data_IF_229276625429
#
_entry.id   IF_229276625429
#
_cell.length_a   1.000
_cell.length_b   1.000
_cell.length_c   1.000
_cell.angle_alpha   90.00
_cell.angle_beta   90.00
_cell.angle_gamma   90.00
#
_symmetry.space_group_name_H-M   'P 1'
#
loop_
_entity.id
_entity.type
_entity.pdbx_description
1 polymer ?
#
# COMPACT_ATOMS: atom_id res chain seq x y z
N UNK A 1 -26.46 0.23 12.08
CA UNK A 1 -25.31 -0.44 12.49
C UNK A 1 -24.03 -0.17 11.82
N UNK A 2 -22.80 0.39 13.13
CA UNK A 2 -21.56 1.07 12.60
C UNK A 2 -20.55 -0.02 12.68
N UNK A 3 -20.60 -0.60 11.04
CA UNK A 3 -19.26 -1.24 10.67
C UNK A 3 -17.92 -0.78 11.23
N UNK A 4 -17.40 -1.04 12.16
CA UNK A 4 -16.21 -0.70 12.36
C UNK A 4 -14.40 -1.66 11.75
N UNK A 5 -15.10 -2.75 11.80
CA UNK A 5 -13.95 -3.62 10.66
C UNK A 5 -14.61 -4.04 9.74
N UNK A 6 -13.99 -4.13 8.59
CA UNK A 6 -14.70 -5.00 7.53
C UNK A 6 -13.87 -5.85 6.97
N UNK A 7 -13.74 -7.05 6.58
CA UNK A 7 -12.56 -8.07 5.95
C UNK A 7 -13.40 -8.72 4.35
N UNK A 8 -12.97 -8.50 4.07
CA UNK A 8 -13.49 -8.96 2.23
C UNK A 8 -12.11 -9.77 1.98
N UNK A 9 -12.65 -11.38 1.78
CA UNK A 9 -12.40 -12.18 1.18
C UNK A 9 -12.51 -13.06 -0.05
N UNK A 10 -11.68 -13.16 -1.09
CA UNK A 10 -12.29 -13.69 -2.29
C UNK A 10 -13.64 -12.98 -2.81
N UNK A 11 -13.52 -11.88 -2.92
CA UNK A 11 -14.67 -10.78 -3.47
C UNK A 11 -14.87 -10.83 -5.10
N UNK A 12 -15.42 -10.63 -5.51
CA UNK A 12 -15.17 -10.84 -7.32
C UNK A 12 -16.10 -9.94 -7.72
N UNK A 13 -15.88 -8.69 -8.13
CA UNK A 13 -15.53 -7.40 -9.07
C UNK A 13 -15.61 -7.50 -10.45
N UNK A 14 -16.53 -8.29 -10.95
CA UNK A 14 -16.56 -8.95 -12.44
C UNK A 14 -16.72 -7.55 -13.15
N UNK A 15 -17.30 -6.73 -13.09
CA UNK A 15 -17.05 -5.34 -14.24
C UNK A 15 -16.33 -4.04 -13.49
N UNK A 16 -16.26 -3.22 -14.09
CA UNK A 16 -15.23 -2.00 -13.87
C UNK A 16 -16.44 -1.27 -12.82
N UNK A 17 -17.61 -0.61 -13.17
CA UNK A 17 -18.66 -0.89 -12.52
C UNK A 17 -18.56 -1.09 -10.85
N UNK A 18 -18.55 -2.66 -10.77
CA UNK A 18 -18.70 -3.20 -9.37
C UNK A 18 -17.48 -3.11 -8.56
N UNK A 19 -16.34 -2.66 -9.08
CA UNK A 19 -14.91 -2.72 -8.68
C UNK A 19 -15.24 -0.60 -8.02
N UNK A 20 -15.78 -0.39 -8.98
CA UNK A 20 -15.92 1.42 -8.40
C UNK A 20 -17.11 1.68 -7.32
N UNK A 21 -18.16 1.22 -6.83
CA UNK A 21 -19.14 1.00 -6.17
C UNK A 21 -18.36 0.27 -5.09
N UNK A 22 -17.74 -0.81 -5.09
CA UNK A 22 -17.44 -1.49 -3.52
C UNK A 22 -16.01 -0.47 -3.15
N UNK A 23 -15.45 0.56 -4.18
CA UNK A 23 -14.80 1.75 -3.46
C UNK A 23 -15.27 2.55 -3.08
N UNK A 24 -16.51 3.48 -3.16
CA UNK A 24 -17.26 4.66 -3.03
C UNK A 24 -18.09 3.62 -1.80
N UNK A 25 -18.24 3.01 -1.83
CA UNK A 25 -18.78 2.27 -0.70
C UNK A 25 -18.07 2.62 0.82
N UNK A 26 -16.76 1.88 0.25
CA UNK A 26 -15.99 1.98 1.11
C UNK A 26 -15.12 3.24 1.92
N UNK A 27 -15.10 4.32 0.47
CA UNK A 27 -14.69 5.29 1.09
C UNK A 27 -15.99 6.17 1.82
N UNK A 28 -17.12 5.76 1.74
CA UNK A 28 -17.93 6.40 2.14
C UNK A 28 -18.71 5.85 3.98
N UNK A 29 -17.73 5.22 4.40
CA UNK A 29 -17.93 4.32 5.72
C UNK A 29 -17.74 5.38 6.94
N UNK A 30 -18.40 5.66 7.86
CA UNK A 30 -17.40 6.93 8.50
C UNK A 30 -16.84 6.42 9.88
N UNK A 31 -17.29 4.98 9.83
CA UNK A 31 -16.86 4.56 11.16
C UNK A 31 -15.88 3.65 11.17
N UNK A 32 -15.20 2.95 9.72
CA UNK A 32 -14.67 1.64 9.51
C UNK A 32 -12.85 2.65 9.86
N UNK A 33 -12.43 1.80 10.45
CA UNK A 33 -11.23 2.10 10.94
C UNK A 33 -9.98 0.67 10.87
N UNK A 34 -10.67 -0.42 10.14
CA UNK A 34 -10.09 -1.51 10.04
C UNK A 34 -10.37 -2.08 8.88
N UNK A 35 -9.64 -2.57 8.05
CA UNK A 35 -10.37 -2.45 6.74
C UNK A 35 -8.92 -4.27 6.03
N UNK A 36 -9.70 -5.02 5.89
CA UNK A 36 -8.71 -6.21 5.31
C UNK A 36 -9.69 -6.95 3.90
N UNK A 37 -8.90 -6.68 2.63
CA UNK A 37 -9.47 -6.77 1.22
C UNK A 37 -8.01 -8.23 0.81
N UNK A 38 -8.63 -9.47 0.79
CA UNK A 38 -7.60 -10.48 0.40
C UNK A 38 -8.49 -11.34 -1.00
N UNK A 39 -7.15 -11.12 -1.51
CA UNK A 39 -7.96 -12.15 -3.15
C UNK A 39 -9.44 -11.60 -3.96
N UNK A 40 -9.18 -10.21 -3.65
CA UNK A 40 -9.91 -9.66 -4.65
C UNK A 40 -9.43 -9.32 -6.02
N UNK A 41 -10.68 -9.59 -6.83
CA UNK A 41 -10.45 -8.88 -8.52
C UNK A 41 -11.29 -7.46 -8.47
N UNK A 42 -10.05 -6.36 -8.09
CA UNK A 42 -10.11 -5.38 -7.52
C UNK A 42 -9.57 -4.89 -8.87
N UNK A 43 -10.19 -3.80 -9.63
CA UNK A 43 -9.39 -3.63 -11.32
C UNK A 43 -9.61 -2.15 -11.14
N UNK A 44 -8.74 -1.33 -12.05
CA UNK A 44 -8.06 -0.15 -12.01
C UNK A 44 -9.19 0.63 -11.71
N UNK A 45 -10.57 0.51 -11.69
CA UNK A 45 -11.78 1.76 -11.14
C UNK A 45 -11.73 1.65 -9.63
N UNK A 46 -11.13 0.49 -8.93
CA UNK A 46 -11.44 0.96 -7.65
C UNK A 46 -10.28 1.91 -6.89
N UNK A 47 -8.89 1.34 -7.70
CA UNK A 47 -8.18 2.20 -6.94
C UNK A 47 -7.90 3.82 -7.27
N UNK A 48 -8.89 3.55 -8.73
CA UNK A 48 -8.57 5.18 -8.90
C UNK A 48 -9.80 5.93 -8.46
N UNK A 49 -10.91 5.44 -8.13
CA UNK A 49 -11.95 5.69 -7.08
C UNK A 49 -11.33 6.07 -5.76
N UNK A 50 -10.18 5.19 -4.84
CA UNK A 50 -9.70 5.08 -3.91
C UNK A 50 -8.56 6.56 -3.69
N UNK A 51 -8.56 6.75 -4.87
CA UNK A 51 -7.22 7.83 -4.92
C UNK A 51 -8.23 8.78 -5.06
N UNK A 52 -9.30 9.23 -5.42
CA UNK A 52 -10.15 10.42 -5.95
C UNK A 52 -10.46 10.51 -4.22
N UNK A 53 -10.72 9.76 -3.50
CA UNK A 53 -11.42 9.24 -2.10
C UNK A 53 -10.49 9.52 -0.92
N UNK A 54 -9.48 9.72 -1.46
CA UNK A 54 -8.22 9.38 -0.04
C UNK A 54 -8.13 10.09 1.11
N UNK A 55 -8.53 11.58 1.08
CA UNK A 55 -8.52 12.15 2.43
C UNK A 55 -9.71 11.96 2.86
N UNK A 56 -10.95 11.50 2.70
CA UNK A 56 -12.31 11.25 3.12
C UNK A 56 -12.11 9.76 4.02
N UNK A 57 -11.23 8.83 3.76
CA UNK A 57 -11.34 7.53 4.49
C UNK A 57 -10.75 7.70 5.53
N UNK A 58 -11.35 6.35 6.99
CA UNK A 58 -11.64 6.40 7.83
C UNK A 58 -10.58 5.35 8.82
N UNK A 59 -9.83 4.78 7.36
CA UNK A 59 -8.92 3.49 7.81
C UNK A 59 -7.65 3.79 8.96
N UNK A 60 -7.49 3.53 9.84
CA UNK A 60 -5.87 3.05 10.38
C UNK A 60 -5.44 1.87 10.09
N UNK A 61 -6.04 0.78 10.49
CA UNK A 61 -5.47 -0.36 10.02
C UNK A 61 -6.01 -1.07 8.42
N UNK A 62 -4.93 -1.11 8.08
CA UNK A 62 -5.18 -1.85 6.17
C UNK A 62 -4.35 -3.10 6.15
N UNK A 63 -5.22 -4.08 5.36
CA UNK A 63 -4.59 -4.69 5.09
C UNK A 63 -4.91 -5.29 3.51
N UNK A 64 -3.60 -5.16 2.46
CA UNK A 64 -4.15 -5.61 1.11
C UNK A 64 -3.61 -7.15 0.77
N UNK A 65 -3.85 -8.20 0.59
CA UNK A 65 -3.41 -9.73 0.26
C UNK A 65 -3.51 -9.74 -0.82
N UNK A 66 -2.67 -10.66 -1.67
CA UNK A 66 -2.99 -10.84 -2.74
C UNK A 66 -3.95 -9.94 -3.95
N UNK A 67 -3.51 -8.40 -3.65
CA UNK A 67 -4.07 -7.62 -4.55
C UNK A 67 -3.78 -7.64 -6.11
N UNK A 68 -4.44 -7.12 -7.23
CA UNK A 68 -3.66 -7.02 -8.38
C UNK A 68 -4.27 -5.98 -8.89
N UNK A 69 -2.40 -5.52 -9.11
CA UNK A 69 -2.57 -4.08 -9.98
C UNK A 69 -2.31 -4.39 -11.66
N UNK A 70 -2.67 -4.67 -12.83
CA UNK A 70 -2.55 -5.51 -13.26
C UNK A 70 -1.87 -4.00 -14.67
N UNK A 71 -2.50 -3.22 -14.71
CA UNK A 71 -1.61 -2.01 -15.25
C UNK A 71 -0.95 -0.68 -14.25
N UNK A 72 -0.57 0.11 -15.14
CA UNK A 72 1.00 0.64 -14.93
C UNK A 72 -0.03 1.79 -13.68
N UNK A 73 -0.93 2.38 -14.31
CA UNK A 73 -1.87 3.29 -13.64
C UNK A 73 -2.93 2.85 -12.31
N UNK A 74 -3.18 1.38 -12.15
CA UNK A 74 -3.55 0.96 -11.07
C UNK A 74 -2.58 0.75 -9.73
N UNK A 75 -1.15 0.51 -10.31
CA UNK A 75 0.14 0.50 -9.51
C UNK A 75 0.00 1.72 -8.72
N UNK A 76 -0.04 3.00 -9.32
CA UNK A 76 0.07 4.59 -9.07
C UNK A 76 -0.82 4.85 -8.43
N UNK A 77 -2.17 4.36 -8.84
CA UNK A 77 -3.26 4.90 -8.13
C UNK A 77 -3.28 4.42 -6.75
N UNK A 78 -3.14 3.49 -6.71
CA UNK A 78 -3.22 2.74 -5.42
C UNK A 78 -1.95 3.66 -4.55
N UNK A 79 -0.70 3.28 -5.34
CA UNK A 79 -0.11 4.65 -4.11
C UNK A 79 -0.38 5.63 -3.93
N UNK A 80 -0.68 6.78 -4.84
CA UNK A 80 -1.41 7.86 -4.62
C UNK A 80 -2.62 7.84 -3.43
N UNK A 81 -3.30 7.02 -3.30
CA UNK A 81 -4.45 6.49 -2.33
C UNK A 81 -3.51 6.57 -0.72
N UNK A 82 -2.87 5.29 -0.99
CA UNK A 82 -2.24 5.19 -0.06
C UNK A 82 -1.46 6.33 1.32
N UNK A 83 -0.79 7.14 0.29
CA UNK A 83 -0.07 8.53 0.60
C UNK A 83 -0.85 9.17 1.04
N UNK A 84 -2.22 9.41 0.61
CA UNK A 84 -2.94 10.37 0.75
C UNK A 84 -4.08 10.17 1.65
N UNK A 85 -4.25 8.57 2.56
CA UNK A 85 -5.07 8.47 3.87
C UNK A 85 -3.90 9.03 4.51
N UNK A 86 -5.28 10.27 5.77
CA UNK A 86 -4.49 10.93 6.71
C UNK A 86 -4.49 10.05 8.09
N UNK A 87 -5.46 8.98 8.12
CA UNK A 87 -5.57 8.09 9.20
C UNK A 87 -4.94 6.64 9.11
N UNK A 88 -4.19 6.94 8.58
CA UNK A 88 -3.37 4.79 7.72
C UNK A 88 -1.76 4.91 8.64
N UNK A 89 -2.25 4.50 9.59
CA UNK A 89 -0.95 3.79 10.37
C UNK A 89 -0.53 2.42 10.43
N UNK A 90 -0.98 2.03 10.04
CA UNK A 90 -0.96 0.40 10.20
C UNK A 90 -1.36 0.10 8.25
N UNK A 91 0.03 -0.59 8.13
CA UNK A 91 -0.55 -0.70 6.57
C UNK A 91 0.70 -2.60 6.46
N UNK A 92 -0.67 -3.31 5.97
CA UNK A 92 0.29 -4.38 5.19
C UNK A 92 0.01 -4.96 3.59
N UNK A 93 0.85 -4.91 3.04
CA UNK A 93 1.03 -5.00 1.88
C UNK A 93 1.69 -6.71 1.55
N UNK A 94 0.70 -7.34 0.91
CA UNK A 94 0.99 -9.27 1.68
C UNK A 94 1.01 -9.44 -0.03
N UNK A 95 1.67 -10.20 -0.87
CA UNK A 95 1.95 -10.27 -2.22
C UNK A 95 1.20 -9.42 -3.35
N UNK A 96 0.89 -10.14 -4.21
CA UNK A 96 0.23 -9.04 -5.36
C UNK A 96 1.23 -8.67 -6.39
N UNK A 97 0.70 -7.41 -7.21
CA UNK A 97 1.74 -7.16 -8.37
C UNK A 97 2.33 -5.62 -8.40
N UNK A 98 2.87 -5.46 -7.60
CA UNK A 98 2.93 -3.91 -7.58
C UNK A 98 4.32 -3.91 -8.73
N UNK A 99 3.71 -2.65 -9.26
CA UNK A 99 4.76 -2.04 -10.55
C UNK A 99 5.54 -1.16 -10.21
N UNK A 100 6.72 -0.81 -10.91
CA UNK A 100 7.50 0.57 -10.70
C UNK A 100 6.61 1.80 -10.28
N UNK A 101 5.35 1.88 -10.89
CA UNK A 101 4.47 3.29 -10.48
C UNK A 101 4.40 3.25 -9.47
N UNK A 102 4.10 2.36 -8.74
CA UNK A 102 3.54 2.36 -7.45
C UNK A 102 4.67 2.79 -6.61
N UNK A 103 6.24 2.46 -6.48
CA UNK A 103 7.14 2.48 -5.57
C UNK A 103 7.75 3.84 -6.29
N UNK A 104 8.02 4.44 -7.47
CA UNK A 104 8.12 5.98 -7.61
C UNK A 104 7.42 6.78 -7.27
N UNK A 105 5.94 6.42 -7.15
CA UNK A 105 5.43 7.17 -6.93
C UNK A 105 5.02 7.02 -4.96
N UNK A 106 5.65 6.12 -4.38
CA UNK A 106 5.31 6.00 -2.93
C UNK A 106 6.72 7.27 -2.34
N UNK A 107 8.07 6.71 -3.58
CA UNK A 107 9.19 7.45 -3.32
C UNK A 107 8.83 8.92 -3.53
N UNK A 108 8.05 9.42 -4.22
CA UNK A 108 7.88 10.86 -4.27
C UNK A 108 6.51 11.40 -3.14
N UNK A 109 6.15 10.70 -2.84
CA UNK A 109 5.00 11.49 -1.88
C UNK A 109 5.60 10.64 -0.77
N UNK A 110 6.98 10.12 -0.13
CA UNK A 110 6.95 9.53 1.20
C UNK A 110 6.72 10.32 2.56
N UNK A 111 6.97 11.61 2.29
CA UNK A 111 7.06 12.23 3.57
C UNK A 111 5.46 12.88 4.00
N UNK A 112 4.48 12.64 3.24
CA UNK A 112 3.59 12.53 3.12
C UNK A 112 2.74 11.68 4.02
N UNK A 113 2.82 10.54 3.95
CA UNK A 113 2.52 8.86 4.58
C UNK A 113 2.62 9.02 6.18
N UNK A 114 1.64 8.87 6.30
CA UNK A 114 1.27 8.51 8.30
C UNK A 114 1.38 7.27 8.49
N UNK A 115 1.68 6.04 7.68
CA UNK A 115 2.16 4.59 8.31
C UNK A 115 3.22 4.55 9.67
N UNK A 116 3.21 4.45 10.46
CA UNK A 116 3.96 3.76 11.48
C UNK A 116 4.23 2.24 11.83
N UNK A 117 3.64 1.16 11.33
CA UNK A 117 3.67 -0.02 10.56
C UNK A 117 3.54 -0.32 9.71
N UNK A 118 4.62 -0.65 9.11
CA UNK A 118 4.47 -0.88 7.52
C UNK A 118 5.03 -2.87 7.65
N UNK A 119 4.07 -3.42 7.20
CA UNK A 119 4.72 -4.92 6.66
C UNK A 119 4.18 -5.02 5.47
N UNK A 120 5.65 -5.24 4.21
CA UNK A 120 5.74 -5.48 3.06
C UNK A 120 5.97 -7.03 2.97
N UNK A 121 5.10 -7.85 2.69
CA UNK A 121 5.76 -9.37 2.31
C UNK A 121 6.14 -10.04 1.10
N UNK A 122 5.91 -11.04 0.71
CA UNK A 122 6.06 -11.31 -0.82
C UNK A 122 5.94 -10.88 -1.99
N UNK A 123 6.70 -9.28 -1.53
CA UNK A 123 6.89 -8.56 -2.96
C UNK A 123 8.21 -8.59 -3.46
N UNK A 124 7.99 -8.52 -4.84
CA UNK A 124 9.44 -8.14 -5.66
C UNK A 124 9.71 -7.10 -6.36
N UNK A 125 10.90 -6.79 -6.83
CA UNK A 125 11.46 -5.55 -7.28
C UNK A 125 11.91 -5.50 -8.39
N UNK A 126 11.03 -5.83 -9.56
CA UNK A 126 11.65 -6.19 -10.84
C UNK A 126 12.79 -5.67 -11.76
N UNK A 127 12.74 -4.34 -11.01
CA UNK A 127 13.77 -3.80 -11.81
C UNK A 127 14.81 -2.88 -10.49
N UNK A 128 16.34 -2.70 -10.66
CA UNK A 128 16.71 -2.40 -10.12
C UNK A 128 16.19 -0.50 -9.62
N UNK A 129 15.53 0.09 -10.62
CA UNK A 129 15.02 1.01 -10.23
C UNK A 129 13.78 1.15 -9.04
N UNK A 130 12.88 -0.04 -9.41
CA UNK A 130 11.84 -0.22 -7.88
C UNK A 130 12.84 -0.65 -6.61
N UNK A 131 13.71 -0.94 -6.62
CA UNK A 131 14.44 -1.46 -5.28
C UNK A 131 14.70 -0.37 -4.71
N UNK A 132 15.44 0.59 -5.71
CA UNK A 132 16.12 1.91 -5.00
C UNK A 132 14.69 2.99 -4.46
N UNK A 133 13.99 2.79 -5.46
CA UNK A 133 12.60 4.07 -5.32
C UNK A 133 11.76 2.84 -3.77
N UNK A 134 11.72 2.08 -3.18
CA UNK A 134 11.27 1.62 -2.58
C UNK A 134 12.39 1.92 -1.32
N UNK A 135 13.57 1.23 -1.06
CA UNK A 135 14.87 2.08 -0.26
C UNK A 135 14.15 3.55 0.02
N UNK A 136 14.36 4.49 -1.04
CA UNK A 136 14.18 5.96 -1.29
C UNK A 136 12.94 6.48 0.05
N UNK A 137 12.04 5.51 -0.52
CA UNK A 137 10.40 5.62 0.23
C UNK A 137 10.83 5.50 1.48
N UNK A 138 11.18 4.35 1.94
CA UNK A 138 10.88 3.74 3.05
C UNK A 138 12.10 4.95 4.00
N UNK A 139 13.01 5.23 3.47
CA UNK A 139 14.06 6.09 4.32
C UNK A 139 13.27 7.62 4.39
N UNK A 140 12.85 7.93 3.88
CA UNK A 140 12.07 8.90 3.90
C UNK A 140 10.43 9.45 4.29
N UNK A 141 9.97 8.42 4.92
CA UNK A 141 8.89 8.38 5.67
C UNK A 141 9.05 8.33 7.14
N UNK A 142 8.70 10.14 7.41
CA UNK A 142 8.78 10.28 8.89
C UNK A 142 8.26 9.86 10.14
N UNK A 143 7.33 8.85 9.81
CA UNK A 143 6.62 8.35 10.94
C UNK A 143 6.75 6.90 10.94
N UNK A 144 7.76 6.11 10.42
CA UNK A 144 7.45 5.10 9.96
C UNK A 144 8.54 4.30 11.40
N UNK A 145 8.13 3.52 12.30
CA UNK A 145 8.86 2.93 13.27
C UNK A 145 9.23 1.38 12.98
N UNK A 146 8.60 0.67 12.52
CA UNK A 146 8.30 -0.57 12.62
C UNK A 146 8.37 -1.11 11.03
N UNK A 147 9.16 -1.98 10.71
CA UNK A 147 9.14 -2.17 9.38
C UNK A 147 9.15 -4.01 9.45
N UNK A 148 8.42 -4.94 8.62
CA UNK A 148 8.95 -6.20 8.54
C UNK A 148 8.83 -6.25 6.84
N UNK A 149 9.99 -7.48 6.46
CA UNK A 149 10.04 -7.24 4.92
C UNK A 149 10.68 -8.32 4.79
N UNK A 150 9.60 -9.41 4.36
CA UNK A 150 9.79 -10.94 4.33
C UNK A 150 8.84 -11.37 2.99
N UNK A 151 9.44 -12.81 2.54
CA UNK A 151 9.15 -13.62 1.63
C UNK A 151 9.09 -13.09 0.00
N UNK A 152 10.03 -11.93 -0.37
CA UNK A 152 10.23 -10.89 -1.40
C UNK A 152 11.61 -11.00 -1.93
N UNK A 153 11.77 -10.63 -3.17
CA UNK A 153 12.60 -10.50 -3.49
C UNK A 153 13.45 -8.78 -3.93
N UNK A 154 13.91 -8.19 -3.39
CA UNK A 154 13.90 -7.05 -3.41
C UNK A 154 15.14 -6.48 -4.10
N UNK A 155 15.80 -7.49 -4.27
CA UNK A 155 17.80 -7.58 -5.26
C UNK A 155 18.31 -7.06 -4.43
N UNK A 156 19.33 -7.34 -4.31
CA UNK A 156 20.66 -7.08 -3.88
C UNK A 156 21.09 -5.88 -3.39
N UNK A 157 20.51 -5.23 -4.49
CA UNK A 157 20.99 -3.36 -4.32
C UNK A 157 20.09 -2.89 -3.15
N UNK A 158 19.01 -3.13 -3.30
CA UNK A 158 18.33 -2.94 -1.84
C UNK A 158 19.05 -3.15 -0.56
N UNK A 159 19.65 -4.94 -0.52
CA UNK A 159 20.05 -4.90 0.58
C UNK A 159 21.85 -4.35 1.34
N UNK A 160 22.40 -3.92 -0.30
CA UNK A 160 23.74 -3.53 0.37
C UNK A 160 23.37 -1.57 0.24
N UNK A 161 22.46 -1.17 0.26
CA UNK A 161 22.15 0.04 0.15
C UNK A 161 21.42 0.78 1.67
N UNK A 162 20.59 -0.44 1.89
CA UNK A 162 20.11 -0.27 3.25
C UNK A 162 20.93 -0.49 4.22
N UNK A 163 21.77 -1.26 4.12
CA UNK A 163 23.38 -1.87 4.97
C UNK A 163 24.23 -0.51 5.29
N UNK A 164 23.95 0.12 3.93
CA UNK A 164 25.51 1.35 4.36
C UNK A 164 24.51 2.54 4.77
N UNK A 165 23.56 2.82 4.68
CA UNK A 165 22.52 3.58 5.46
C UNK A 165 22.04 3.32 6.98
N UNK A 166 22.18 2.13 7.72
CA UNK A 166 21.66 1.78 8.67
C UNK A 166 21.89 2.22 9.54
N UNK A 167 23.19 3.39 10.04
CA UNK A 167 23.28 4.21 10.97
C UNK A 167 22.18 5.41 11.14
N UNK A 168 21.86 5.26 9.53
CA UNK A 168 20.64 7.18 9.68
C UNK A 168 19.29 6.35 9.84
N UNK A 169 18.67 5.09 9.82
CA UNK A 169 17.66 4.32 9.73
C UNK A 169 16.88 4.78 11.37
N UNK A 170 15.89 4.65 11.35
CA UNK A 170 15.16 5.18 12.71
C UNK A 170 13.93 4.05 12.98
N UNK A 171 14.15 3.36 12.18
CA UNK A 171 12.72 2.36 11.86
C UNK A 171 13.58 0.92 12.31
N UNK A 172 13.25 -0.11 13.54
CA UNK A 172 12.94 -1.14 14.02
C UNK A 172 12.66 -1.96 12.66
N UNK A 173 13.74 -2.89 12.58
CA UNK A 173 12.99 -4.01 11.39
C UNK A 173 13.36 -5.13 12.16
N UNK A 174 12.28 -5.77 11.16
CA UNK A 174 11.95 -7.38 11.78
C UNK A 174 11.57 -8.67 10.94
#
# INVERSE_FOLDING_TARGET
MQVKTLNLTNHQCLTPASSQHLSEELCSMPNLTGLTLDRGDLREEFYSTWKANASSIKVKTLNLTNHQCLTPASSQHLSEALCSMPNLTDLTLDGGDLREEFYSTWKANASSIKVQTLNLTNHQCLTPASSQHLLEALCSMPNLTDLTLDGGDLREEFYSTWKANASSIKVCVY
#
